data_IF_894702096368
#
_entry.id   IF_894702096368
#
_cell.length_a   1.000
_cell.length_b   1.000
_cell.length_c   1.000
_cell.angle_alpha   90.00
_cell.angle_beta   90.00
_cell.angle_gamma   90.00
#
_symmetry.space_group_name_H-M   'P 1'
#
loop_
_entity.id
_entity.type
_entity.pdbx_description
1 polymer ?
#
# COMPACT_ATOMS: atom_id res chain seq x y z
N UNK A 1 22.66 25.39 -89.24
CA UNK A 1 24.16 24.72 -89.66
C UNK A 1 23.70 23.38 -88.32
N UNK A 2 22.44 22.32 -88.41
CA UNK A 2 22.57 21.25 -87.26
C UNK A 2 22.96 20.70 -86.46
N UNK A 3 22.16 19.15 -85.85
CA UNK A 3 20.97 18.80 -85.98
C UNK A 3 20.09 18.57 -84.61
N UNK A 4 18.88 17.93 -85.06
CA UNK A 4 18.01 17.12 -83.99
C UNK A 4 18.37 15.94 -83.83
N UNK A 5 18.37 15.20 -82.66
CA UNK A 5 17.98 13.78 -82.02
C UNK A 5 17.30 13.33 -80.63
N UNK A 6 16.13 13.25 -81.18
CA UNK A 6 15.78 12.08 -80.86
C UNK A 6 15.95 11.08 -80.26
N UNK A 7 14.41 10.98 -78.81
CA UNK A 7 14.24 9.93 -78.23
C UNK A 7 14.93 8.95 -77.77
N UNK A 8 14.91 8.67 -76.49
CA UNK A 8 14.73 7.34 -75.88
C UNK A 8 14.36 6.99 -74.80
N UNK A 9 12.59 6.14 -74.62
CA UNK A 9 12.00 5.90 -73.72
C UNK A 9 12.95 4.43 -72.58
N UNK A 10 13.31 4.56 -71.28
CA UNK A 10 13.17 3.53 -70.74
C UNK A 10 13.22 3.76 -68.87
N UNK A 11 12.33 3.82 -67.75
CA UNK A 11 12.18 1.92 -67.36
C UNK A 11 13.00 1.73 -66.43
N UNK A 12 11.80 1.90 -65.66
CA UNK A 12 11.63 0.99 -64.17
C UNK A 12 12.64 1.50 -62.79
N UNK A 13 12.74 2.17 -61.92
CA UNK A 13 12.06 1.12 -60.36
C UNK A 13 11.62 1.92 -59.48
N UNK A 14 10.28 1.49 -58.54
CA UNK A 14 10.00 1.91 -57.40
C UNK A 14 10.85 1.30 -56.47
N UNK A 15 11.86 2.68 -55.85
CA UNK A 15 12.28 1.74 -54.54
C UNK A 15 11.46 2.73 -53.03
N UNK A 16 10.77 1.69 -52.53
CA UNK A 16 10.16 1.87 -51.58
C UNK A 16 10.95 1.68 -50.49
N UNK A 17 11.87 3.02 -49.87
CA UNK A 17 12.13 2.57 -49.00
C UNK A 17 11.53 2.69 -47.76
N UNK A 18 11.29 1.17 -47.14
CA UNK A 18 10.70 0.70 -46.09
C UNK A 18 11.39 1.15 -44.94
N UNK A 19 10.85 2.39 -44.20
CA UNK A 19 11.57 2.48 -43.04
C UNK A 19 11.45 1.34 -41.82
N UNK A 20 11.84 0.95 -41.40
CA UNK A 20 11.66 -0.38 -40.57
C UNK A 20 11.82 0.61 -38.58
N UNK A 21 10.47 0.96 -38.34
CA UNK A 21 10.48 1.18 -37.28
C UNK A 21 10.87 -0.27 -35.87
N UNK A 22 12.26 -0.12 -35.85
CA UNK A 22 12.91 -1.23 -34.68
C UNK A 22 11.75 -0.41 -33.55
N UNK A 23 10.37 -0.98 -33.23
CA UNK A 23 9.80 -0.91 -31.69
C UNK A 23 10.40 -1.84 -31.08
N UNK A 24 10.97 -1.00 -30.14
CA UNK A 24 11.53 -1.74 -28.66
C UNK A 24 10.75 -2.32 -28.19
N UNK A 25 9.89 -3.42 -28.82
CA UNK A 25 9.24 -4.64 -27.92
C UNK A 25 10.29 -4.69 -26.53
N UNK A 26 10.12 -4.02 -25.51
CA UNK A 26 10.16 -4.14 -24.53
C UNK A 26 9.45 -5.44 -23.86
N UNK A 27 10.02 -6.20 -23.75
CA UNK A 27 9.27 -7.98 -22.93
C UNK A 27 9.26 -6.85 -22.01
N UNK A 28 8.50 -6.83 -21.20
CA UNK A 28 8.32 -7.06 -19.78
C UNK A 28 7.91 -8.40 -19.33
N UNK A 29 9.81 -8.76 -18.77
CA UNK A 29 9.19 -10.15 -18.09
C UNK A 29 8.86 -9.83 -17.16
N UNK A 30 7.07 -10.87 -17.01
CA UNK A 30 6.50 -10.70 -15.84
C UNK A 30 6.99 -11.42 -14.60
N UNK A 31 8.14 -10.91 -14.23
CA UNK A 31 8.67 -11.59 -12.89
C UNK A 31 7.66 -11.85 -11.79
N UNK A 32 6.76 -12.90 -12.33
CA UNK A 32 6.12 -13.68 -10.81
C UNK A 32 6.96 -13.76 -9.65
N UNK A 33 7.04 -12.92 -9.16
CA UNK A 33 7.35 -12.81 -7.54
C UNK A 33 7.18 -14.10 -6.77
N UNK A 34 7.99 -14.91 -6.88
CA UNK A 34 7.72 -16.18 -6.67
C UNK A 34 8.41 -15.97 -5.09
N UNK A 35 8.42 -14.82 -4.59
CA UNK A 35 8.85 -14.43 -3.24
C UNK A 35 7.59 -14.30 -2.09
N UNK A 36 6.79 -14.60 -2.57
CA UNK A 36 5.11 -14.30 -1.15
C UNK A 36 5.27 -15.58 -0.68
N UNK A 37 5.76 -16.66 -0.90
CA UNK A 37 5.61 -17.89 -0.46
C UNK A 37 6.63 -18.42 0.77
N UNK A 38 7.80 -17.45 0.27
CA UNK A 38 9.18 -18.24 1.12
C UNK A 38 8.94 -17.45 2.54
N UNK A 39 9.39 -18.47 3.25
CA UNK A 39 9.30 -17.92 4.61
C UNK A 39 11.14 -17.22 5.07
N UNK A 40 11.27 -16.11 4.91
CA UNK A 40 12.23 -14.78 5.47
C UNK A 40 12.69 -14.89 7.07
N UNK A 41 13.87 -14.70 7.13
CA UNK A 41 14.06 -14.52 8.78
C UNK A 41 14.20 -12.75 9.09
N UNK A 42 14.02 -12.51 10.15
CA UNK A 42 14.30 -10.94 10.80
C UNK A 42 14.43 -11.04 12.33
N UNK A 43 14.73 -9.70 12.47
CA UNK A 43 14.65 -9.71 14.03
C UNK A 43 13.30 -9.30 14.43
N UNK A 44 12.67 -9.41 15.63
CA UNK A 44 11.88 -8.86 16.00
C UNK A 44 11.65 -8.58 17.51
N UNK A 45 11.51 -7.50 18.09
CA UNK A 45 11.56 -6.93 19.50
C UNK A 45 9.72 -6.50 19.59
N UNK A 46 9.72 -5.90 20.53
CA UNK A 46 8.30 -5.79 21.18
C UNK A 46 8.14 -4.32 22.05
N UNK A 47 7.23 -3.49 21.48
CA UNK A 47 7.05 -1.92 22.11
C UNK A 47 5.15 -1.84 22.78
N UNK A 48 5.57 -0.53 24.05
CA UNK A 48 4.44 -0.47 24.19
C UNK A 48 3.59 -1.19 25.21
N UNK A 49 2.43 -0.90 25.29
CA UNK A 49 1.74 -1.83 26.65
C UNK A 49 1.98 -3.42 26.12
N UNK A 50 2.10 -4.29 27.66
CA UNK A 50 2.03 -6.09 26.76
C UNK A 50 1.15 -6.39 26.36
N UNK A 51 -0.24 -5.93 26.50
CA UNK A 51 -1.59 -6.36 25.54
C UNK A 51 -1.71 -5.27 25.09
N UNK A 52 -1.54 -4.34 24.44
CA UNK A 52 -1.81 -2.82 23.59
C UNK A 52 -1.26 -3.38 22.25
N UNK A 53 -1.67 -2.59 21.09
CA UNK A 53 -1.05 -2.13 20.05
C UNK A 53 -0.02 -1.50 19.67
N UNK A 54 1.08 -1.23 20.71
CA UNK A 54 2.29 -0.55 20.53
C UNK A 54 2.02 0.57 21.05
N UNK A 55 1.76 2.19 20.25
CA UNK A 55 1.11 2.97 20.36
C UNK A 55 0.22 3.54 19.28
N UNK A 56 -0.76 4.46 19.67
CA UNK A 56 -1.51 5.26 18.93
C UNK A 56 -1.09 6.32 17.63
N UNK A 57 0.39 6.69 17.97
CA UNK A 57 1.01 8.00 17.46
C UNK A 57 2.00 7.42 16.30
N UNK A 58 1.56 6.37 15.41
CA UNK A 58 2.46 5.20 14.59
C UNK A 58 2.49 6.38 13.14
N UNK A 59 3.60 6.05 12.54
CA UNK A 59 4.26 6.57 11.13
C UNK A 59 3.55 6.48 9.68
N UNK A 60 1.94 5.69 10.06
CA UNK A 60 1.17 5.12 9.08
C UNK A 60 -0.02 6.52 9.23
N UNK A 61 -0.41 6.73 10.47
CA UNK A 61 -1.39 7.66 10.74
C UNK A 61 -2.81 7.20 10.86
N UNK A 62 -2.82 5.74 11.37
CA UNK A 62 -3.63 4.87 11.94
C UNK A 62 -4.24 5.42 13.55
N UNK A 63 -3.89 6.09 13.80
CA UNK A 63 -4.38 7.04 15.30
C UNK A 63 -4.55 5.40 16.37
N UNK A 64 -5.46 5.46 16.34
CA UNK A 64 -7.05 5.03 17.52
C UNK A 64 -7.03 3.23 17.22
N UNK A 65 -7.18 3.61 15.55
CA UNK A 65 -8.04 2.52 14.15
C UNK A 65 -6.98 0.63 14.83
N UNK A 66 -5.43 1.12 15.37
CA UNK A 66 -4.12 0.14 15.66
C UNK A 66 -5.23 -0.84 16.78
N UNK A 67 -5.94 -0.27 17.76
CA UNK A 67 -6.44 -0.54 18.66
C UNK A 67 -7.49 -1.53 18.98
N UNK A 68 -8.42 -1.52 17.63
CA UNK A 68 -9.63 -1.83 17.57
C UNK A 68 -9.62 -2.96 16.38
N UNK A 69 -11.29 -3.57 16.04
CA UNK A 69 -10.98 -4.07 14.68
C UNK A 69 -11.24 -3.45 13.70
N UNK A 70 -10.32 -3.94 12.63
CA UNK A 70 -9.91 -5.46 12.03
C UNK A 70 -8.28 -5.49 12.60
N UNK A 71 -7.70 -4.33 13.14
CA UNK A 71 -6.57 -4.37 13.41
C UNK A 71 -6.18 -5.63 14.83
N UNK A 72 -7.10 -5.10 15.77
CA UNK A 72 -7.14 -6.04 17.08
C UNK A 72 -5.67 -5.94 17.73
N UNK A 73 -4.65 -4.85 17.27
CA UNK A 73 -3.47 -4.79 18.22
C UNK A 73 -2.59 -5.79 17.77
N UNK A 74 -3.09 -6.36 16.33
CA UNK A 74 -2.16 -7.19 15.78
C UNK A 74 -1.22 -6.37 15.02
N UNK A 75 -0.49 -5.57 14.89
CA UNK A 75 0.08 -4.78 14.07
C UNK A 75 1.64 -4.86 14.81
N UNK A 76 2.45 -4.00 14.06
CA UNK A 76 3.91 -3.87 13.94
C UNK A 76 4.56 -2.35 13.33
N UNK A 77 5.76 -1.87 14.44
CA UNK A 77 6.36 -1.04 13.75
C UNK A 77 7.73 -1.58 12.98
N UNK A 78 7.27 -1.31 11.63
CA UNK A 78 8.50 -1.84 10.53
C UNK A 78 10.14 -1.23 10.29
N UNK A 79 10.92 -2.17 10.71
CA UNK A 79 12.24 -1.06 9.92
C UNK A 79 12.13 -1.17 8.53
N UNK A 80 13.13 -0.31 7.86
CA UNK A 80 13.00 0.63 6.63
C UNK A 80 12.79 -0.74 5.44
N UNK A 81 12.98 -1.60 5.61
CA UNK A 81 12.60 -2.79 4.56
C UNK A 81 11.05 -2.92 4.69
N UNK A 82 10.48 -2.73 5.39
CA UNK A 82 9.18 -3.09 5.42
C UNK A 82 8.11 -2.11 5.75
N UNK A 83 8.89 -0.43 6.00
CA UNK A 83 8.26 0.98 6.23
C UNK A 83 8.10 1.51 4.99
N UNK A 84 9.43 1.49 4.16
CA UNK A 84 9.57 2.01 2.93
C UNK A 84 9.07 3.19 2.48
N UNK A 85 9.32 4.11 3.59
CA UNK A 85 9.14 5.61 3.82
C UNK A 85 7.38 6.00 3.68
N UNK A 86 6.73 5.28 4.10
CA UNK A 86 5.40 5.23 4.25
C UNK A 86 4.71 4.70 3.42
N UNK A 87 5.62 3.70 1.99
CA UNK A 87 4.73 3.21 1.40
C UNK A 87 4.84 1.70 1.78
N UNK A 88 4.78 1.21 2.71
CA UNK A 88 4.65 -0.33 3.28
C UNK A 88 3.58 -0.20 4.39
N UNK A 89 3.34 0.85 4.76
CA UNK A 89 1.79 1.16 5.82
C UNK A 89 0.57 0.43 4.85
N UNK A 90 -0.13 -0.53 5.76
CA UNK A 90 -1.17 -1.01 5.52
C UNK A 90 -0.55 -2.69 5.39
N UNK A 91 0.87 -2.65 4.76
CA UNK A 91 1.06 -3.92 4.11
C UNK A 91 1.04 -5.19 5.62
N UNK A 92 1.00 -6.56 4.91
CA UNK A 92 0.32 -7.50 5.99
C UNK A 92 1.25 -8.33 5.81
N UNK A 93 1.72 -9.51 7.13
CA UNK A 93 3.01 -10.05 6.62
C UNK A 93 2.28 -11.32 7.98
N UNK A 94 2.71 -12.84 7.71
CA UNK A 94 2.67 -13.73 9.05
C UNK A 94 3.76 -13.73 9.27
N UNK A 95 3.87 -13.79 10.61
CA UNK A 95 4.99 -13.70 11.75
C UNK A 95 5.14 -14.89 12.62
N UNK A 96 6.23 -15.74 13.04
CA UNK A 96 6.35 -16.85 13.71
C UNK A 96 7.21 -16.92 14.28
N UNK A 97 7.71 -17.15 15.41
CA UNK A 97 8.92 -17.49 16.24
C UNK A 97 9.67 -18.58 15.79
N UNK A 98 10.83 -18.58 15.72
CA UNK A 98 11.72 -19.38 15.13
C UNK A 98 12.24 -20.61 16.71
N UNK A 99 13.09 -20.36 17.19
CA UNK A 99 13.49 -20.93 18.32
C UNK A 99 13.55 -21.26 19.53
N UNK A 100 12.70 -20.29 20.04
CA UNK A 100 12.46 -19.88 21.18
C UNK A 100 11.20 -20.91 22.29
N UNK A 101 11.44 -21.83 23.38
CA UNK A 101 10.73 -22.65 23.90
C UNK A 101 9.44 -22.20 23.78
N UNK A 102 8.89 -21.20 24.40
CA UNK A 102 7.66 -20.52 24.54
C UNK A 102 7.11 -20.41 23.19
N UNK A 103 7.27 -20.61 22.03
CA UNK A 103 6.94 -20.34 21.03
C UNK A 103 5.74 -21.38 20.38
N UNK A 104 4.92 -21.44 19.65
CA UNK A 104 3.42 -22.05 19.00
C UNK A 104 3.84 -22.54 17.56
N UNK A 105 4.79 -21.79 17.23
CA UNK A 105 5.22 -21.88 15.88
C UNK A 105 4.34 -21.82 14.43
N UNK A 106 3.22 -21.16 15.62
CA UNK A 106 2.02 -21.01 14.60
C UNK A 106 2.39 -19.19 14.13
N UNK A 107 2.25 -19.23 12.87
CA UNK A 107 2.39 -17.61 12.62
C UNK A 107 0.89 -16.55 13.00
N UNK A 108 1.22 -15.22 13.43
CA UNK A 108 0.48 -14.19 13.75
C UNK A 108 0.49 -13.25 12.52
N UNK A 109 -0.72 -13.18 12.26
CA UNK A 109 -0.80 -11.97 10.83
C UNK A 109 -1.10 -10.73 11.57
N UNK A 110 0.09 -9.55 10.49
CA UNK A 110 0.20 -8.33 11.66
C UNK A 110 0.32 -7.60 10.35
N UNK A 111 0.25 -6.14 10.45
CA UNK A 111 -0.27 -5.43 9.55
C UNK A 111 1.21 -4.11 10.38
N UNK A 112 1.74 -3.48 9.23
CA UNK A 112 2.27 -2.46 9.30
C UNK A 112 1.78 -1.47 9.61
N UNK A 113 1.88 -0.67 10.59
CA UNK A 113 1.08 0.83 11.27
C UNK A 113 1.88 1.28 11.69
N UNK A 114 3.33 1.43 12.00
CA UNK A 114 4.50 2.97 12.27
C UNK A 114 5.75 1.86 11.98
N UNK A 115 6.71 3.04 12.08
CA UNK A 115 8.08 3.15 11.70
C UNK A 115 9.30 2.59 13.13
N UNK A 116 10.03 1.54 12.80
CA UNK A 116 11.08 1.66 13.86
C UNK A 116 12.41 1.84 12.95
N UNK A 117 12.90 3.48 13.36
CA UNK A 117 14.16 3.74 12.50
C UNK A 117 15.67 3.42 12.98
N UNK A 118 16.47 3.12 12.21
CA UNK A 118 17.75 2.73 12.45
C UNK A 118 17.61 1.10 12.10
N UNK A 119 16.85 0.62 11.64
CA UNK A 119 16.57 -1.16 11.58
C UNK A 119 16.02 -1.34 10.32
N UNK A 120 16.74 -2.46 9.71
CA UNK A 120 16.06 -2.68 8.23
C UNK A 120 15.11 -4.05 8.38
N UNK A 121 15.82 -5.28 7.99
CA UNK A 121 14.75 -6.26 8.15
C UNK A 121 14.27 -6.79 9.85
N UNK A 122 14.14 -5.46 10.70
CA UNK A 122 13.43 -5.65 12.01
C UNK A 122 11.53 -5.38 12.30
N UNK A 123 11.20 -6.28 12.61
CA UNK A 123 9.70 -5.84 13.19
C UNK A 123 9.54 -5.77 14.85
N UNK A 124 9.34 -4.36 15.15
CA UNK A 124 9.16 -3.93 16.96
C UNK A 124 7.50 -4.50 16.54
N UNK A 125 7.42 -5.66 17.31
CA UNK A 125 5.61 -5.49 16.93
C UNK A 125 4.95 -4.99 18.13
N UNK A 126 3.58 -5.25 18.29
CA UNK A 126 2.82 -4.82 19.99
C UNK A 126 2.96 -5.79 20.39
N UNK A 127 3.10 -5.48 21.62
CA UNK A 127 2.90 -6.57 22.88
C UNK A 127 1.93 -7.72 22.19
N UNK A 128 0.45 -7.29 21.74
CA UNK A 128 -0.36 -7.80 21.91
C UNK A 128 0.30 -9.10 20.54
N UNK A 129 0.56 -8.51 19.63
CA UNK A 129 1.61 -9.74 18.63
C UNK A 129 2.59 -10.08 18.78
N UNK A 130 3.04 -9.37 19.94
CA UNK A 130 4.15 -10.70 19.71
C UNK A 130 3.76 -11.50 21.02
N UNK A 131 2.96 -11.63 21.77
CA UNK A 131 2.58 -12.85 23.31
C UNK A 131 1.85 -13.57 22.17
N UNK A 132 1.39 -13.41 21.15
CA UNK A 132 0.51 -14.01 20.38
C UNK A 132 1.09 -15.10 19.81
N UNK A 133 2.75 -15.07 19.94
CA UNK A 133 3.61 -15.93 19.44
C UNK A 133 3.82 -17.15 19.80
N UNK A 134 3.08 -17.26 21.25
CA UNK A 134 4.00 -18.01 22.22
C UNK A 134 2.29 -19.09 22.02
N UNK A 135 3.18 -20.21 22.82
CA UNK A 135 2.08 -21.12 23.50
C UNK A 135 0.94 -20.70 24.56
N UNK A 136 -0.30 -21.18 24.74
CA UNK A 136 -1.38 -20.82 25.05
C UNK A 136 -0.55 -20.61 27.00
N UNK A 137 -0.83 -18.99 27.58
CA UNK A 137 -0.70 -19.16 28.88
C UNK A 137 1.15 -18.81 29.10
N UNK A 138 1.83 -18.80 28.19
CA UNK A 138 3.20 -18.23 27.57
C UNK A 138 3.85 -16.73 27.25
N UNK A 139 2.69 -16.09 27.16
CA UNK A 139 2.60 -14.72 26.22
C UNK A 139 3.51 -14.15 27.08
N UNK A 140 3.66 -13.57 28.16
CA UNK A 140 4.56 -12.99 29.20
C UNK A 140 5.79 -13.28 29.07
N UNK A 141 6.04 -14.89 29.64
CA UNK A 141 7.15 -15.54 29.00
C UNK A 141 7.89 -15.09 28.21
N UNK A 142 7.57 -15.49 26.70
CA UNK A 142 7.90 -15.16 26.02
C UNK A 142 8.25 -13.69 25.33
N UNK A 143 7.19 -12.74 26.08
CA UNK A 143 7.73 -11.16 26.13
C UNK A 143 8.92 -10.84 26.72
N UNK A 144 9.40 -11.65 27.73
CA UNK A 144 10.20 -11.82 28.71
C UNK A 144 11.55 -11.99 28.17
N UNK A 145 11.91 -12.40 26.91
CA UNK A 145 13.04 -12.96 25.64
C UNK A 145 13.17 -11.25 25.02
N UNK A 146 12.80 -10.68 25.57
CA UNK A 146 12.93 -8.87 24.52
C UNK A 146 13.16 -8.97 23.04
N UNK A 147 13.70 -9.79 22.66
CA UNK A 147 14.47 -10.20 21.18
C UNK A 147 14.46 -11.36 20.79
N UNK A 148 13.57 -11.77 19.61
CA UNK A 148 13.28 -12.97 19.21
C UNK A 148 14.09 -13.37 17.32
N UNK A 149 14.63 -13.79 17.11
CA UNK A 149 14.36 -14.32 15.91
C UNK A 149 13.30 -15.09 14.91
N UNK A 150 12.73 -13.92 14.36
CA UNK A 150 11.14 -14.90 13.56
C UNK A 150 11.27 -15.38 12.32
N UNK A 151 10.32 -16.09 11.58
CA UNK A 151 10.09 -16.33 10.24
C UNK A 151 9.27 -15.70 9.56
N UNK A 152 9.12 -15.10 8.63
CA UNK A 152 8.00 -13.48 8.25
C UNK A 152 7.70 -14.62 6.79
N UNK A 153 6.62 -13.70 6.07
CA UNK A 153 6.09 -13.78 4.88
C UNK A 153 5.41 -12.86 4.21
N UNK A 154 5.00 -12.72 3.39
CA UNK A 154 4.47 -11.57 2.78
C UNK A 154 2.57 -12.14 3.10
N UNK A 155 1.95 -11.71 3.55
CA UNK A 155 0.13 -12.20 3.16
C UNK A 155 -1.06 -11.30 2.58
N UNK A 156 -2.02 -11.45 2.15
CA UNK A 156 -2.60 -11.48 1.37
C UNK A 156 -3.87 -10.42 3.00
N UNK A 157 -3.91 -9.00 3.05
CA UNK A 157 -4.68 -8.67 3.57
C UNK A 157 -5.98 -8.51 3.88
N UNK A 158 -6.49 -9.11 4.49
CA UNK A 158 -8.12 -9.61 4.88
C UNK A 158 -8.78 -9.14 5.96
N UNK A 159 -9.96 -8.05 5.90
CA UNK A 159 -10.62 -7.47 6.53
C UNK A 159 -11.98 -7.70 6.91
N UNK A 160 -11.93 -8.86 7.50
CA UNK A 160 -13.73 -9.22 6.99
C UNK A 160 -14.83 -8.62 7.32
N UNK A 161 -15.43 -8.21 6.47
CA UNK A 161 -17.01 -7.13 7.24
C UNK A 161 -16.84 -5.73 7.34
N UNK A 162 -15.04 -5.35 7.14
CA UNK A 162 -14.83 -3.89 7.30
C UNK A 162 -14.73 -3.34 5.66
N UNK A 163 -15.43 -2.00 5.29
CA UNK A 163 -15.17 -1.84 4.23
C UNK A 163 -13.59 -1.11 4.39
N UNK A 164 -12.93 -0.78 3.09
CA UNK A 164 -11.93 0.15 2.78
C UNK A 164 -13.14 1.67 3.35
N UNK A 165 -11.79 2.55 4.35
CA UNK A 165 -12.35 3.65 5.01
C UNK A 165 -11.19 4.66 4.46
N UNK A 166 -11.77 5.92 4.57
CA UNK A 166 -11.30 7.09 3.93
C UNK A 166 -11.39 8.01 5.52
N UNK A 167 -10.71 8.48 5.76
CA UNK A 167 -10.56 9.34 6.88
C UNK A 167 -9.69 10.52 6.19
N UNK A 168 -10.74 11.74 6.02
CA UNK A 168 -10.55 13.47 5.92
C UNK A 168 -9.80 13.51 6.83
N UNK A 169 -8.34 14.41 6.43
CA UNK A 169 -7.90 15.11 7.28
C UNK A 169 -8.37 16.35 7.44
N UNK A 170 -8.68 16.85 9.26
CA UNK A 170 -9.14 18.04 9.83
C UNK A 170 -8.38 18.99 9.24
N UNK A 171 -7.24 19.48 8.32
CA UNK A 171 -6.84 20.72 7.33
C UNK A 171 -7.67 20.76 6.50
N UNK A 172 -8.19 19.54 5.83
CA UNK A 172 -8.81 19.79 4.77
C UNK A 172 -10.17 20.92 4.80
N UNK A 173 -10.28 20.98 3.18
CA UNK A 173 -11.24 21.97 2.77
C UNK A 173 -11.37 21.95 1.48
N UNK A 174 -12.55 22.56 0.72
CA UNK A 174 -12.92 22.44 -0.71
C UNK A 174 -11.84 23.03 -1.81
N UNK A 175 -10.84 23.41 -1.33
CA UNK A 175 -9.49 23.65 -2.36
C UNK A 175 -8.57 23.10 -1.89
N UNK A 176 -8.12 22.10 -0.39
CA UNK A 176 -7.38 20.58 -0.38
C UNK A 176 -7.93 19.58 0.35
N UNK A 177 -8.08 18.78 -0.30
CA UNK A 177 -8.26 17.51 0.33
C UNK A 177 -7.22 16.42 0.90
N UNK A 178 -6.84 16.10 2.00
CA UNK A 178 -6.04 14.89 2.19
C UNK A 178 -7.06 13.69 3.12
N UNK A 179 -6.35 12.91 2.79
CA UNK A 179 -7.11 11.45 2.86
C UNK A 179 -6.49 9.96 3.54
N UNK A 180 -5.97 9.59 4.38
CA UNK A 180 -5.42 8.26 4.58
C UNK A 180 -6.76 7.40 4.59
N UNK A 181 -6.01 6.51 3.81
CA UNK A 181 -7.01 5.40 3.09
C UNK A 181 -6.24 4.10 4.30
N UNK A 182 -7.36 3.21 4.61
CA UNK A 182 -7.38 2.10 6.05
C UNK A 182 -8.25 1.04 5.12
N UNK A 183 -7.57 -0.21 5.95
CA UNK A 183 -8.55 -1.68 5.19
C UNK A 183 -8.46 -1.68 4.05
N UNK A 184 -7.31 -1.52 3.21
CA UNK A 184 -6.76 -1.86 1.86
C UNK A 184 -7.14 -3.41 1.68
N UNK A 185 -8.00 -4.22 1.04
CA UNK A 185 -7.63 -5.72 1.19
C UNK A 185 -6.33 -5.85 -0.21
N UNK A 186 -5.99 -7.81 0.34
CA UNK A 186 -5.07 -7.82 -1.04
C UNK A 186 -3.82 -7.31 -0.42
N UNK A 187 -3.23 -6.84 -1.85
CA UNK A 187 -1.53 -6.08 -0.91
C UNK A 187 -1.39 -5.24 0.44
N UNK A 188 -2.80 -4.69 0.80
CA UNK A 188 -2.51 -3.73 1.83
C UNK A 188 -1.61 -2.66 1.96
N UNK A 189 -0.62 -2.34 0.85
CA UNK A 189 -0.16 -1.64 0.35
C UNK A 189 -0.72 -0.64 -1.13
N UNK A 190 -0.37 0.87 -1.19
CA UNK A 190 -1.06 1.49 -2.40
C UNK A 190 0.11 2.17 -2.78
N UNK A 191 0.10 2.29 -4.21
CA UNK A 191 1.18 3.10 -4.97
C UNK A 191 0.28 4.27 -6.11
N UNK A 192 -0.51 4.11 -5.74
CA UNK A 192 -1.46 5.27 -6.50
C UNK A 192 -2.53 5.27 -5.68
N UNK A 193 -3.22 6.61 -5.77
CA UNK A 193 -4.30 7.34 -5.28
C UNK A 193 -5.43 8.47 -6.65
N UNK A 194 -5.84 8.40 -6.99
CA UNK A 194 -6.55 9.05 -7.99
C UNK A 194 -7.65 9.42 -7.17
N UNK A 195 -8.24 10.61 -7.69
CA UNK A 195 -9.76 11.19 -6.97
C UNK A 195 -10.65 12.00 -8.77
N UNK A 196 -12.01 11.39 -8.21
CA UNK A 196 -12.61 12.28 -9.49
C UNK A 196 -13.59 13.10 -8.39
N UNK A 197 -14.03 14.44 -8.78
CA UNK A 197 -15.10 14.98 -8.30
C UNK A 197 -16.35 14.78 -9.21
N UNK A 198 -18.26 14.69 -8.61
CA UNK A 198 -19.23 15.16 -9.70
C UNK A 198 -18.93 15.71 -10.68
N UNK A 199 -18.49 16.73 -10.81
CA UNK A 199 -18.74 17.40 -11.83
C UNK A 199 -17.30 17.75 -13.46
N UNK A 200 -17.22 16.22 -12.65
CA UNK A 200 -15.72 16.17 -13.56
C UNK A 200 -16.16 14.70 -14.20
N UNK A 201 -15.74 14.21 -15.56
CA UNK A 201 -15.04 12.76 -16.40
C UNK A 201 -13.85 12.13 -16.00
N UNK A 202 -12.96 13.44 -15.45
CA UNK A 202 -11.41 12.72 -15.29
C UNK A 202 -10.97 12.72 -13.27
N UNK A 203 -10.17 11.74 -13.94
CA UNK A 203 -9.60 11.17 -12.80
C UNK A 203 -8.09 11.80 -12.19
N UNK A 204 -8.05 12.29 -11.40
CA UNK A 204 -6.78 13.43 -11.24
C UNK A 204 -5.85 12.50 -10.14
N UNK A 205 -4.71 12.53 -10.34
CA UNK A 205 -3.96 11.96 -9.70
C UNK A 205 -3.30 12.58 -8.23
N UNK A 206 -3.50 12.36 -7.01
CA UNK A 206 -3.41 12.63 -5.54
C UNK A 206 -1.55 12.31 -5.08
N UNK A 207 -1.44 13.03 -4.42
CA UNK A 207 0.26 13.18 -4.50
C UNK A 207 -0.27 12.37 -2.82
N UNK A 208 1.56 11.63 -2.80
CA UNK A 208 1.74 10.58 -1.24
C UNK A 208 1.95 12.03 -0.35
N UNK A 209 1.34 12.04 0.60
CA UNK A 209 2.15 12.80 2.24
C UNK A 209 2.62 11.79 3.16
N UNK A 210 2.51 12.36 4.03
CA UNK A 210 3.29 11.48 5.39
C UNK A 210 2.33 10.27 5.51
N UNK A 211 2.95 8.80 5.62
CA UNK A 211 2.63 7.71 6.26
C UNK A 211 1.96 7.53 5.12
N UNK A 212 0.84 6.82 5.59
CA UNK A 212 -0.37 6.25 4.88
C UNK A 212 -1.33 7.49 4.04
N UNK A 213 -1.60 9.02 3.96
CA UNK A 213 -2.02 10.19 3.18
C UNK A 213 -1.64 10.26 2.46
N UNK A 214 -2.91 10.96 1.36
CA UNK A 214 -2.76 11.47 -0.09
C UNK A 214 -3.35 12.67 -0.35
N UNK A 215 -2.71 13.43 -1.04
CA UNK A 215 -2.95 14.59 -0.37
C UNK A 215 -3.25 15.48 -2.14
N UNK A 216 -4.34 16.23 -2.44
CA UNK A 216 -4.91 17.02 -3.45
C UNK A 216 -4.93 18.81 -2.93
N UNK A 217 -4.73 19.56 -4.22
CA UNK A 217 -4.95 20.92 -4.27
C UNK A 217 -5.92 21.30 -5.41
N UNK A 218 -6.66 21.77 -5.44
CA UNK A 218 -7.48 22.58 -6.00
C UNK A 218 -7.47 23.87 -6.18
N UNK A 219 -7.62 24.03 -7.73
CA UNK A 219 -7.89 25.64 -7.86
C UNK A 219 -9.29 25.98 -7.91
N UNK A 220 -10.12 25.56 -8.02
CA UNK A 220 -11.38 25.51 -8.17
C UNK A 220 -12.06 25.01 -6.70
N UNK A 221 -13.11 25.01 -5.95
CA UNK A 221 -13.88 24.09 -5.07
C UNK A 221 -14.21 22.80 -5.47
N UNK A 222 -13.43 21.63 -4.92
CA UNK A 222 -13.59 20.69 -5.16
C UNK A 222 -15.48 20.09 -5.01
N UNK A 223 -16.05 19.54 -6.28
CA UNK A 223 -17.82 19.17 -5.84
C UNK A 223 -17.55 18.30 -5.99
N UNK A 224 -18.32 17.90 -4.76
CA UNK A 224 -18.53 16.54 -4.35
C UNK A 224 -20.30 16.44 -4.54
N UNK A 225 -20.04 14.72 -5.01
CA UNK A 225 -19.65 13.85 -3.93
C UNK A 225 -18.38 13.41 -4.96
N UNK A 226 -17.53 12.66 -4.19
CA UNK A 226 -16.21 12.40 -4.80
C UNK A 226 -16.06 10.63 -4.64
N UNK A 227 -15.34 10.68 -5.58
CA UNK A 227 -14.80 8.98 -5.68
C UNK A 227 -13.40 8.98 -6.08
N UNK A 228 -12.79 7.52 -5.51
CA UNK A 228 -11.24 7.13 -5.33
C UNK A 228 -11.43 5.69 -6.44
N UNK A 229 -9.78 6.20 -6.86
CA UNK A 229 -9.43 4.96 -7.28
C UNK A 229 -8.39 4.59 -7.07
N UNK A 230 -7.93 3.45 -6.40
CA UNK A 230 -7.04 2.65 -6.06
C UNK A 230 -5.86 2.27 -6.70
N UNK A 231 -4.89 1.92 -6.36
CA UNK A 231 -3.83 1.38 -7.52
C UNK A 231 -3.42 0.62 -6.27
N UNK A 232 -3.34 -0.66 -6.00
CA UNK A 232 -2.21 -1.24 -5.14
C UNK A 232 -0.66 -1.33 -5.41
N UNK A 233 0.23 -1.90 -4.47
CA UNK A 233 1.55 -2.38 -5.22
C UNK A 233 1.99 -3.04 -5.76
N UNK A 234 1.56 -4.50 -5.23
CA UNK A 234 2.91 -5.56 -5.29
C UNK A 234 2.06 -5.82 -7.17
N UNK A 235 0.83 -6.24 -6.61
CA UNK A 235 -0.66 -6.81 -7.65
C UNK A 235 -0.77 -5.61 -8.97
N UNK A 236 -0.38 -4.17 -8.67
CA UNK A 236 -1.17 -3.34 -9.27
C UNK A 236 -1.99 -3.62 -9.34
N UNK A 237 -3.83 -4.31 -8.71
CA UNK A 237 -4.94 -4.33 -8.92
C UNK A 237 -5.62 -2.22 -8.77
N UNK A 238 -6.22 -2.31 -9.30
CA UNK A 238 -7.09 -1.01 -9.44
C UNK A 238 -8.21 -1.59 -8.96
N UNK A 239 -8.80 -0.88 -7.85
CA UNK A 239 -10.11 -0.69 -7.07
C UNK A 239 -10.53 1.06 -7.20
N UNK A 240 -11.57 1.00 -8.05
CA UNK A 240 -12.78 2.30 -7.78
C UNK A 240 -13.80 2.25 -6.70
N UNK A 241 -13.71 2.90 -6.11
CA UNK A 241 -14.80 3.28 -5.31
C UNK A 241 -15.57 4.81 -5.41
N UNK A 242 -17.31 4.21 -5.78
CA UNK A 242 -17.95 5.62 -6.48
C UNK A 242 -18.70 6.51 -5.21
N UNK A 243 -18.08 7.62 -5.53
CA UNK A 243 -19.24 9.08 -4.55
C UNK A 243 -19.10 8.75 -2.94
N UNK A 244 -17.48 7.94 -2.79
CA UNK A 244 -17.75 8.07 -1.14
C UNK A 244 -17.04 8.61 -0.11
N UNK A 245 -17.15 9.83 -0.73
CA UNK A 245 -17.42 11.28 0.12
C UNK A 245 -18.47 11.97 -0.38
N UNK A 246 -19.68 11.92 0.39
CA UNK A 246 -20.89 13.17 -0.38
C UNK A 246 -20.31 14.64 -0.43
N UNK A 247 -21.37 15.19 -0.98
CA UNK A 247 -21.14 16.67 -1.45
C UNK A 247 -21.19 18.01 0.16
N UNK A 248 -21.58 17.40 0.90
CA UNK A 248 -21.90 17.51 2.57
C UNK A 248 -20.39 17.28 3.42
N UNK A 249 -19.27 16.61 2.60
CA UNK A 249 -18.19 15.86 3.48
C UNK A 249 -17.71 17.09 4.69
N UNK A 250 -16.90 16.40 5.53
CA UNK A 250 -16.36 17.20 6.37
C UNK A 250 -15.48 16.90 7.08
N UNK A 251 -14.39 18.02 7.40
CA UNK A 251 -12.75 17.61 7.84
C UNK A 251 -13.32 16.93 9.06
N UNK A 252 -12.02 15.35 9.05
CA UNK A 252 -11.99 15.01 10.28
C UNK A 252 -12.67 14.15 10.82
N UNK A 253 -13.61 13.25 9.41
CA UNK A 253 -14.38 12.49 9.47
C UNK A 253 -13.96 11.45 8.58
N UNK A 254 -14.88 9.90 9.11
CA UNK A 254 -14.22 8.82 8.34
C UNK A 254 -15.52 8.40 6.99
N UNK A 255 -15.36 7.94 6.01
CA UNK A 255 -15.94 7.46 4.97
C UNK A 255 -16.01 6.15 4.55
N UNK A 256 -16.67 5.61 4.68
CA UNK A 256 -17.08 3.56 4.35
C UNK A 256 -16.86 3.74 2.30
N UNK A 257 -16.31 3.08 1.91
CA UNK A 257 -16.70 2.72 0.69
C UNK A 257 -18.34 1.87 0.79
N UNK A 258 -19.06 1.70 0.08
CA UNK A 258 -19.98 0.91 0.09
C UNK A 258 -20.84 -0.25 -0.70
N UNK A 259 -19.49 -0.57 -1.64
CA UNK A 259 -19.40 -1.77 -2.45
C UNK A 259 -17.79 -2.22 -2.70
N UNK A 260 -17.77 -3.57 -2.45
CA UNK A 260 -16.56 -4.45 -3.00
C UNK A 260 -16.75 -5.09 -4.30
#
# INVERSE_FOLDING_TARGET
MGPISSRSWSGWTFSFLSLQLLASLNYCFCHTNKTHHQWLEAQATWYGPPTGAGTTGGACGYTDSVEKPPFHKLVAAGGDAFYKSGKGCGGCYKVKCKSHPDCSKRPVNIVITDHCPGTNQHFDLSGHAFGAMARPGKEDLLRSAGKLTVKYRRHPCKFYGTPMTFHVDAGSNPYYLEVLVEFVEGDGTICSVELRAANSNEWVQMKPSWGALWQHSCSSPLCGPISFRITTDETKRVVTVNDVLPKDWKPGQDYRATHH
#
